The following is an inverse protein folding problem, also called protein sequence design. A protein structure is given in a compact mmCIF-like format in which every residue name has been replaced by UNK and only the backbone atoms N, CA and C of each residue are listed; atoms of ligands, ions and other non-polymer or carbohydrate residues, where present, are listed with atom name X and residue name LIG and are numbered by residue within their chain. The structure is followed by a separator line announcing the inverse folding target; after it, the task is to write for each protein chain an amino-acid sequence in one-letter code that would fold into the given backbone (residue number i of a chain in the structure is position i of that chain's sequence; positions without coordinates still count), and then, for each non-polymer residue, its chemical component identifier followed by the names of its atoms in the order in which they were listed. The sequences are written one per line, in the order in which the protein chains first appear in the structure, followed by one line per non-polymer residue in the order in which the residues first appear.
data_IF_847534981447
#
_entry.id   IF_847534981447
#
_cell.length_a   1.000
_cell.length_b   1.000
_cell.length_c   1.000
_cell.angle_alpha   90.00
_cell.angle_beta   90.00
_cell.angle_gamma   90.00
#
_symmetry.space_group_name_H-M   'P 1'
#
loop_
_entity.id
_entity.type
_entity.pdbx_description
1 polymer ?
#
# COMPACT_ATOMS: atom_id res chain seq x y z
N UNK A 1 -20.12 17.44 24.29
CA UNK A 1 -20.54 16.45 23.01
C UNK A 1 -19.63 15.99 21.98
N UNK A 2 -19.65 14.70 22.39
CA UNK A 2 -18.60 13.75 21.57
C UNK A 2 -19.12 13.62 20.53
N UNK A 3 -18.41 14.15 19.64
CA UNK A 3 -18.83 13.80 18.06
C UNK A 3 -18.71 12.62 17.41
N UNK A 4 -20.00 12.51 17.08
CA UNK A 4 -20.20 11.46 16.37
C UNK A 4 -19.08 10.47 15.42
N UNK A 5 -18.41 9.24 16.20
CA UNK A 5 -17.42 8.75 15.54
C UNK A 5 -18.23 8.32 13.92
N UNK A 6 -18.18 8.85 13.18
CA UNK A 6 -17.86 8.61 11.80
C UNK A 6 -16.88 7.30 11.37
N UNK A 7 -17.42 6.51 10.81
CA UNK A 7 -16.89 5.42 10.38
C UNK A 7 -15.77 5.53 9.24
N UNK A 8 -14.80 5.60 8.89
CA UNK A 8 -13.70 6.14 7.44
C UNK A 8 -12.95 4.95 7.90
N UNK A 9 -12.60 4.91 6.79
CA UNK A 9 -10.82 4.62 6.35
C UNK A 9 -9.73 5.31 7.19
N UNK A 10 -8.91 4.36 7.81
CA UNK A 10 -7.94 5.26 8.31
C UNK A 10 -6.74 4.90 7.41
N UNK A 11 -5.61 6.28 7.24
CA UNK A 11 -4.67 5.67 6.54
C UNK A 11 -3.40 6.17 7.03
N UNK A 12 -2.36 5.20 7.07
CA UNK A 12 -0.75 5.65 7.66
C UNK A 12 -0.08 5.17 6.40
N UNK A 13 0.93 6.60 6.33
CA UNK A 13 1.98 6.32 5.63
C UNK A 13 3.56 6.61 6.29
N UNK A 14 4.76 5.45 6.11
CA UNK A 14 5.76 6.03 6.76
C UNK A 14 6.85 6.61 5.22
N UNK A 15 7.66 6.83 5.52
CA UNK A 15 8.95 7.07 4.80
C UNK A 15 10.31 7.31 5.70
N UNK A 16 10.86 5.97 5.96
CA UNK A 16 11.88 6.21 6.22
C UNK A 16 13.41 6.65 5.71
N UNK A 17 14.22 7.55 6.03
CA UNK A 17 14.91 9.01 4.91
C UNK A 17 16.21 8.31 5.40
N UNK A 18 16.93 6.90 6.45
CA UNK A 18 17.92 6.87 6.76
C UNK A 18 18.17 5.27 6.72
N UNK A 19 19.48 4.72 6.53
CA UNK A 19 19.28 3.53 6.73
C UNK A 19 18.95 2.55 7.83
N UNK A 20 18.77 0.71 7.74
CA UNK A 20 18.18 0.83 8.80
C UNK A 20 19.13 0.64 10.06
N UNK A 21 20.45 0.46 9.29
CA UNK A 21 21.47 -0.22 10.90
C UNK A 21 21.38 1.55 11.18
N UNK A 22 21.12 3.03 10.78
CA UNK A 22 20.76 4.21 11.61
C UNK A 22 19.82 3.60 12.98
N UNK A 23 19.03 3.23 12.32
CA UNK A 23 17.25 2.80 13.42
C UNK A 23 17.63 1.88 14.35
N UNK A 24 18.50 0.47 14.22
CA UNK A 24 19.04 -0.55 14.54
C UNK A 24 19.83 0.42 16.06
N UNK A 25 20.71 1.32 15.41
CA UNK A 25 22.06 1.99 16.12
C UNK A 25 20.95 2.89 17.43
N UNK A 26 19.86 4.30 16.44
CA UNK A 26 19.27 4.91 17.13
C UNK A 26 18.30 4.10 18.68
N UNK A 27 17.41 3.35 17.83
CA UNK A 27 16.15 2.47 18.77
C UNK A 27 16.25 1.68 18.83
N UNK A 28 17.71 0.79 19.13
CA UNK A 28 17.71 -1.00 19.42
C UNK A 28 16.83 -1.54 18.12
N UNK A 29 15.97 -1.25 17.05
CA UNK A 29 15.48 -2.10 15.93
C UNK A 29 15.72 -1.70 14.99
N UNK A 30 15.75 -2.81 13.95
CA UNK A 30 15.93 -2.64 12.80
C UNK A 30 14.49 -2.55 12.27
N UNK A 31 12.91 -2.94 13.11
CA UNK A 31 12.00 -3.00 12.46
C UNK A 31 11.38 -1.37 12.92
N UNK A 32 12.08 -0.67 13.23
CA UNK A 32 11.74 0.67 13.56
C UNK A 32 10.47 0.72 12.75
N UNK A 33 10.66 1.14 11.46
CA UNK A 33 9.74 1.51 10.70
C UNK A 33 8.31 1.08 11.29
N UNK A 34 8.14 -1.08 10.82
CA UNK A 34 7.17 -1.44 10.81
C UNK A 34 6.42 -1.15 12.14
N UNK A 35 7.52 -1.59 13.07
CA UNK A 35 6.53 -0.90 14.53
C UNK A 35 5.63 0.70 15.06
N UNK A 36 6.45 1.85 13.80
CA UNK A 36 5.52 3.42 14.25
C UNK A 36 4.38 2.83 13.10
N UNK A 37 4.73 1.96 11.40
CA UNK A 37 3.14 1.62 11.56
C UNK A 37 2.16 1.27 12.31
N UNK A 38 2.44 0.00 13.03
CA UNK A 38 1.71 -0.67 14.02
C UNK A 38 1.06 0.49 14.51
N UNK A 39 1.56 1.39 15.54
CA UNK A 39 1.36 2.18 16.09
C UNK A 39 0.27 3.13 15.91
N UNK A 40 0.23 3.87 14.11
CA UNK A 40 -0.11 4.43 13.77
C UNK A 40 -1.57 4.17 13.02
N UNK A 41 -1.59 2.75 12.58
CA UNK A 41 -2.41 1.82 12.47
C UNK A 41 -3.73 1.91 13.84
N UNK A 42 -2.97 1.31 15.10
CA UNK A 42 -3.73 1.12 16.26
C UNK A 42 -4.41 2.45 16.65
N UNK A 43 -3.60 3.83 16.27
CA UNK A 43 -4.51 4.94 16.46
C UNK A 43 -5.85 5.22 15.75
N UNK A 44 -5.79 4.36 14.80
CA UNK A 44 -6.68 4.99 14.15
C UNK A 44 -7.55 3.63 13.85
N UNK A 45 -7.47 2.38 14.71
CA UNK A 45 -8.31 1.49 14.66
C UNK A 45 -9.82 1.23 14.42
N UNK A 46 -10.38 1.99 15.32
CA UNK A 46 -12.02 2.77 15.63
C UNK A 46 -12.50 2.94 13.72
N UNK A 47 -11.59 3.55 12.81
CA UNK A 47 -11.93 4.28 12.38
C UNK A 47 -12.11 3.20 10.87
N UNK A 48 -11.42 1.97 10.95
CA UNK A 48 -11.66 0.87 9.72
C UNK A 48 -11.29 -0.45 10.81
N UNK A 49 -12.83 -1.25 11.17
CA UNK A 49 -12.54 -2.30 11.93
C UNK A 49 -12.53 -4.05 10.65
N UNK A 50 -13.06 -3.42 9.48
CA UNK A 50 -13.34 -4.51 8.68
C UNK A 50 -12.31 -5.70 7.99
N UNK A 51 -10.94 -4.58 7.80
CA UNK A 51 -10.24 -5.12 7.08
C UNK A 51 -8.51 -4.49 7.57
N UNK A 52 -7.36 -4.87 7.20
CA UNK A 52 -6.34 -3.86 7.13
C UNK A 52 -5.47 -4.38 6.01
N UNK A 53 -4.77 -3.52 5.60
CA UNK A 53 -3.74 -4.12 4.54
C UNK A 53 -1.83 -2.98 4.63
N UNK A 54 -1.19 -3.68 4.38
CA UNK A 54 0.22 -2.64 4.39
C UNK A 54 0.65 -3.57 3.15
N UNK A 55 0.91 -1.81 2.53
CA UNK A 55 2.32 -1.82 0.81
C UNK A 55 3.58 -1.58 1.31
N UNK A 56 3.94 -2.67 1.21
CA UNK A 56 6.14 -1.43 1.66
C UNK A 56 7.01 -1.88 0.45
N UNK A 57 7.54 -0.98 0.08
CA UNK A 57 8.53 -0.31 -0.72
C UNK A 57 10.08 -0.26 -0.31
N UNK A 58 10.76 -1.35 -0.99
CA UNK A 58 12.33 -1.32 -0.85
C UNK A 58 12.84 -0.82 -1.88
N UNK A 59 13.61 0.78 -1.13
CA UNK A 59 14.36 1.20 -2.15
C UNK A 59 15.98 0.59 -2.43
N UNK A 60 16.59 0.62 -3.05
CA UNK A 60 18.12 0.56 -3.98
C UNK A 60 17.93 -1.09 -3.30
N UNK A 61 17.03 -1.66 -3.70
CA UNK A 61 17.13 -3.27 -4.47
C UNK A 61 17.46 -3.78 -5.66
N UNK A 62 18.87 -4.80 -5.64
CA UNK A 62 18.82 -5.38 -6.79
C UNK A 62 18.61 -5.30 -7.80
N UNK A 63 18.60 -5.38 -9.42
CA UNK A 63 17.71 -5.74 -10.27
C UNK A 63 17.55 -7.21 -10.27
N UNK A 64 15.88 -7.71 -10.84
CA UNK A 64 15.31 -8.89 -10.72
C UNK A 64 15.00 -9.23 -8.98
N UNK A 65 15.41 -8.83 -7.87
CA UNK A 65 14.59 -8.61 -6.57
C UNK A 65 13.26 -8.03 -6.52
N UNK A 66 12.34 -8.69 -5.81
CA UNK A 66 10.69 -7.94 -5.49
C UNK A 66 11.45 -6.66 -4.68
N UNK A 67 10.63 -5.62 -4.92
CA UNK A 67 10.80 -4.32 -4.38
C UNK A 67 9.53 -3.54 -3.48
N UNK A 68 8.36 -4.21 -4.31
CA UNK A 68 6.82 -3.99 -3.57
C UNK A 68 6.60 -5.44 -3.15
N UNK A 69 6.19 -5.17 -2.12
CA UNK A 69 5.31 -6.11 -1.32
C UNK A 69 4.15 -5.43 -0.42
N UNK A 70 2.76 -6.85 -0.83
CA UNK A 70 1.73 -5.96 0.06
C UNK A 70 0.90 -7.45 0.79
N UNK A 71 0.69 -7.25 2.11
CA UNK A 71 0.20 -8.13 3.16
C UNK A 71 -1.45 -7.71 3.20
N UNK A 72 -2.55 -8.30 3.26
CA UNK A 72 -3.87 -7.66 3.48
C UNK A 72 -4.45 -8.86 4.69
N UNK A 73 -5.12 -8.20 5.23
CA UNK A 73 -6.19 -9.63 6.13
C UNK A 73 -7.53 -8.43 6.68
N UNK A 74 -8.74 -9.82 6.04
CA UNK A 74 -10.45 -9.44 6.97
C UNK A 74 -10.53 -10.19 8.12
N UNK A 75 -9.44 -10.36 8.68
CA UNK A 75 -9.56 -11.68 10.29
C UNK A 75 -10.62 -10.12 11.42
N UNK A 76 -10.98 -10.63 12.22
CA UNK A 76 -11.76 -10.36 13.54
C UNK A 76 -10.93 -9.14 13.66
N UNK A 77 -9.26 -9.12 13.83
CA UNK A 77 -8.40 -8.02 14.41
C UNK A 77 -7.17 -8.27 13.46
N UNK A 78 -7.69 -7.30 12.35
CA UNK A 78 -6.58 -6.94 11.48
C UNK A 78 -5.84 -6.89 10.93
N UNK A 79 -5.36 -5.94 11.54
CA UNK A 79 -3.89 -5.27 12.44
C UNK A 79 -3.17 -6.38 13.25
N UNK A 80 -3.57 -6.72 14.36
CA UNK A 80 -2.88 -7.97 14.93
C UNK A 80 -2.56 -8.67 13.80
N UNK A 81 -3.60 -9.66 13.52
CA UNK A 81 -3.63 -10.38 11.98
C UNK A 81 -2.12 -10.53 10.96
N UNK A 82 -2.20 -8.91 10.56
CA UNK A 82 -0.63 -8.88 9.45
C UNK A 82 0.45 -8.88 10.80
N UNK A 83 0.69 -8.12 11.57
CA UNK A 83 1.53 -8.34 11.97
C UNK A 83 2.06 -9.49 13.13
N UNK A 84 1.24 -10.19 13.26
CA UNK A 84 1.57 -11.45 13.62
C UNK A 84 1.76 -12.54 11.92
N UNK A 85 1.23 -12.31 10.60
CA UNK A 85 2.29 -13.04 10.08
C UNK A 85 3.50 -12.24 9.75
N UNK A 86 3.69 -10.93 9.32
CA UNK A 86 5.33 -10.44 9.14
C UNK A 86 5.88 -11.11 10.62
N UNK A 87 5.47 -11.51 11.60
CA UNK A 87 6.18 -11.79 13.26
C UNK A 87 6.76 -13.36 12.85
N UNK A 88 5.87 -14.31 12.23
CA UNK A 88 6.31 -14.96 11.62
C UNK A 88 7.23 -15.58 10.66
N UNK A 89 6.86 -14.91 9.41
CA UNK A 89 8.18 -14.59 8.71
C UNK A 89 9.70 -14.00 9.47
N UNK A 90 9.34 -13.42 10.15
CA UNK A 90 10.83 -13.08 10.56
C UNK A 90 11.18 -14.40 11.56
N UNK A 91 10.39 -14.99 12.45
CA UNK A 91 11.16 -15.79 13.04
C UNK A 91 11.16 -17.36 12.55
N UNK A 92 10.71 -17.36 11.19
CA UNK A 92 10.92 -18.70 9.92
C UNK A 92 12.27 -17.84 9.51
N UNK A 93 13.12 -16.48 8.73
CA UNK A 93 13.93 -16.75 8.66
C UNK A 93 14.93 -16.73 9.41
N UNK A 94 15.04 -16.11 10.86
CA UNK A 94 15.63 -16.54 12.04
C UNK A 94 15.73 -17.89 12.49
N UNK A 95 14.99 -18.61 12.11
CA UNK A 95 15.53 -20.52 12.03
C UNK A 95 16.57 -20.99 11.53
N UNK A 96 16.75 -19.93 10.82
CA UNK A 96 18.03 -20.57 9.58
C UNK A 96 18.89 -19.51 9.50
N UNK A 97 18.51 -18.15 9.95
CA UNK A 97 19.68 -17.47 10.28
C UNK A 97 19.95 -16.48 11.70
N UNK A 98 20.08 -17.10 12.76
CA UNK A 98 19.88 -16.56 13.94
C UNK A 98 20.09 -15.55 14.27
N UNK A 99 21.30 -14.65 13.64
CA UNK A 99 21.41 -13.41 14.32
C UNK A 99 21.46 -12.44 12.93
N UNK A 100 20.34 -12.56 11.98
CA UNK A 100 19.74 -12.03 10.93
C UNK A 100 18.95 -10.44 11.70
N UNK A 101 18.95 -10.64 12.51
CA UNK A 101 18.20 -9.16 12.74
C UNK A 101 19.49 -8.46 13.56
N UNK A 102 20.74 -8.43 13.52
CA UNK A 102 22.15 -7.69 14.09
C UNK A 102 22.78 -7.58 12.23
N UNK A 103 22.18 -7.86 11.59
CA UNK A 103 22.61 -7.83 9.95
C UNK A 103 21.56 -6.46 9.05
N UNK A 104 21.34 -5.89 9.09
CA UNK A 104 19.46 -4.45 8.70
C UNK A 104 19.51 -5.19 7.10
N UNK A 105 20.83 -4.87 6.20
CA UNK A 105 20.85 -5.24 5.03
C UNK A 105 20.07 -6.39 5.00
N UNK A 106 20.64 -7.62 5.47
CA UNK A 106 20.56 -9.14 4.97
C UNK A 106 18.59 -8.87 5.96
N UNK A 107 18.58 -8.37 7.17
CA UNK A 107 16.96 -8.31 7.21
C UNK A 107 15.97 -8.01 6.08
N UNK A 108 16.38 -6.46 5.26
CA UNK A 108 15.87 -6.16 4.65
C UNK A 108 15.84 -7.02 3.38
N UNK A 109 16.86 -7.68 2.80
CA UNK A 109 16.38 -8.66 1.49
C UNK A 109 15.87 -9.75 2.18
N UNK A 110 15.88 -10.40 2.91
CA UNK A 110 15.14 -11.39 3.20
C UNK A 110 13.36 -10.94 4.04
N UNK A 111 13.61 -10.24 5.01
CA UNK A 111 11.78 -9.92 5.15
C UNK A 111 11.13 -8.70 3.47
N UNK A 112 10.28 -9.72 3.50
CA UNK A 112 9.03 -8.99 2.33
C UNK A 112 8.74 -7.23 3.26
N UNK A 113 8.15 -7.64 4.40
CA UNK A 113 7.50 -5.87 4.73
C UNK A 113 8.46 -5.10 5.19
N UNK A 114 9.76 -5.31 5.07
CA UNK A 114 11.13 -4.48 5.75
C UNK A 114 11.50 -3.86 4.64
N UNK A 115 10.75 -2.29 4.01
CA UNK A 115 11.25 -1.65 3.48
C UNK A 115 11.29 0.10 3.80
N UNK A 116 11.69 0.91 2.59
CA UNK A 116 12.04 2.61 3.93
C UNK A 116 10.54 3.10 3.55
N UNK A 117 9.86 2.93 2.28
CA UNK A 117 8.32 3.23 2.30
C UNK A 117 7.26 2.42 2.84
N UNK A 118 6.26 2.54 3.70
CA UNK A 118 5.17 1.84 4.23
C UNK A 118 3.61 2.43 3.79
N UNK A 119 3.43 1.70 3.79
CA UNK A 119 1.37 2.23 3.46
C UNK A 119 0.66 1.40 3.93
N UNK A 120 0.22 1.91 5.27
CA UNK A 120 -1.05 1.38 6.13
C UNK A 120 -2.59 1.37 5.35
N UNK A 121 -3.48 0.66 5.35
CA UNK A 121 -5.12 1.17 5.20
C UNK A 121 -5.94 -0.14 6.53
N UNK A 122 -6.65 1.19 6.88
CA UNK A 122 -7.52 -0.09 7.21
C UNK A 122 -9.14 0.59 6.90
N UNK A 123 -9.69 -0.56 6.57
CA UNK A 123 -10.96 -0.53 5.80
C UNK A 123 -12.08 -0.76 6.89
N UNK A 124 -12.70 0.53 6.88
CA UNK A 124 -14.12 0.75 6.97
C UNK A 124 -15.17 -0.05 5.60
N UNK A 125 -15.84 -1.46 6.20
CA UNK A 125 -16.64 -1.99 4.64
C UNK A 125 -18.06 -1.71 5.11
N UNK A 126 -18.80 -0.95 3.76
CA UNK A 126 -19.68 -0.32 3.41
C UNK A 126 -20.37 -1.39 2.17
N UNK A 127 -19.67 -2.18 2.04
CA UNK A 127 -19.58 -3.45 0.72
C UNK A 127 -18.66 -4.72 1.02
N UNK A 128 -19.24 -6.18 0.95
CA UNK A 128 -18.64 -7.07 0.81
C UNK A 128 -17.62 -7.45 2.49
N UNK A 129 -18.23 -7.10 3.36
CA UNK A 129 -18.09 -7.69 4.93
C UNK A 129 -17.20 -8.61 4.75
N UNK A 130 -15.64 -8.77 5.19
CA UNK A 130 -14.73 -9.73 5.59
C UNK A 130 -14.28 -10.43 4.48
N UNK A 131 -14.70 -9.77 2.88
CA UNK A 131 -13.34 -9.83 1.97
C UNK A 131 -12.45 -9.38 1.73
N UNK A 132 -11.41 -9.87 2.13
CA UNK A 132 -9.80 -9.81 1.89
C UNK A 132 -9.35 -8.67 0.40
N UNK A 133 -10.22 -9.38 -0.31
CA UNK A 133 -10.04 -8.44 -1.79
C UNK A 133 -10.15 -7.32 -2.20
N UNK A 134 -10.99 -6.49 -0.88
CA UNK A 134 -11.64 -5.39 -1.05
C UNK A 134 -10.64 -4.66 -0.09
N UNK A 135 -9.54 -5.05 0.52
CA UNK A 135 -8.54 -4.55 1.39
C UNK A 135 -7.92 -3.70 0.88
N UNK A 136 -7.50 -2.80 1.21
CA UNK A 136 -6.10 -1.61 0.51
C UNK A 136 -4.80 -2.04 1.33
N UNK A 137 -3.98 -1.54 0.52
CA UNK A 137 -3.52 -0.96 -0.46
C UNK A 137 -3.79 -2.16 -2.02
N UNK A 138 -4.16 -1.52 -3.04
CA UNK A 138 -4.25 -2.29 -4.23
C UNK A 138 -2.62 -2.24 -4.30
N UNK A 139 -2.12 -2.91 -5.44
CA UNK A 139 -0.81 -2.96 -6.17
C UNK A 139 -0.91 -3.35 -7.60
N UNK A 140 -0.74 -2.82 -8.82
CA UNK A 140 -0.41 -3.05 -10.00
C UNK A 140 0.90 -2.98 -10.36
N UNK A 141 1.14 -4.07 -10.76
CA UNK A 141 2.94 -4.30 -10.97
C UNK A 141 3.33 -4.50 -12.60
N UNK A 142 4.24 -4.04 -12.66
CA UNK A 142 4.69 -3.70 -14.54
C UNK A 142 6.13 -4.04 -14.17
N UNK A 143 6.32 -4.84 -15.58
CA UNK A 143 8.14 -5.13 -15.89
C UNK A 143 8.95 -4.34 -15.70
N UNK A 144 8.91 -3.00 -16.11
CA UNK A 144 9.13 -1.72 -15.42
C UNK A 144 8.98 -0.66 -14.20
N UNK A 145 10.57 -0.85 -13.39
CA UNK A 145 10.19 -0.64 -11.74
C UNK A 145 9.11 0.80 -11.62
N UNK A 146 9.89 1.56 -12.27
CA UNK A 146 8.98 3.15 -12.44
C UNK A 146 7.39 3.21 -12.63
N UNK A 147 6.76 1.81 -13.43
CA UNK A 147 5.59 1.70 -13.84
C UNK A 147 4.89 0.70 -12.80
N UNK A 148 5.68 0.65 -11.48
CA UNK A 148 4.83 0.00 -10.80
C UNK A 148 4.11 0.94 -9.14
N UNK A 149 2.42 0.73 -9.02
CA UNK A 149 1.88 1.74 -8.48
C UNK A 149 1.28 0.64 -6.84
N UNK A 150 1.25 1.45 -6.08
CA UNK A 150 0.64 1.31 -4.55
C UNK A 150 -0.58 2.02 -4.01
N UNK A 151 -1.83 1.87 -4.23
CA UNK A 151 -2.89 2.62 -3.98
C UNK A 151 -3.27 2.20 -2.81
N UNK A 152 -3.77 2.94 -1.72
CA UNK A 152 -4.91 3.15 -1.06
C UNK A 152 -5.59 4.50 -0.76
N UNK A 153 -6.93 4.03 -0.61
CA UNK A 153 -7.78 5.43 0.08
C UNK A 153 -9.51 5.52 0.38
N UNK A 154 -9.98 6.16 0.57
CA UNK A 154 -11.21 5.87 0.50
C UNK A 154 -11.81 7.14 -0.51
N UNK A 155 -12.80 6.47 -1.28
CA UNK A 155 -12.95 7.31 -2.48
C UNK A 155 -14.59 6.92 -3.09
N UNK A 156 -15.24 7.62 -3.71
CA UNK A 156 -16.38 7.49 -4.20
C UNK A 156 -16.79 8.34 -5.27
N UNK A 157 -16.17 7.74 -6.47
CA UNK A 157 -16.37 7.76 -7.33
C UNK A 157 -18.10 7.81 -8.25
N UNK A 158 -17.70 8.61 -9.03
CA UNK A 158 -19.50 8.17 -10.31
C UNK A 158 -19.00 8.38 -11.32
N UNK A 159 -18.19 7.99 -11.75
CA UNK A 159 -17.66 8.14 -13.62
C UNK A 159 -16.66 6.95 -13.68
N UNK A 160 -17.13 5.72 -12.61
CA UNK A 160 -16.17 4.55 -12.89
C UNK A 160 -16.12 3.91 -14.09
N UNK A 161 -17.04 4.30 -14.84
CA UNK A 161 -17.42 3.57 -16.11
C UNK A 161 -16.89 4.22 -17.24
N UNK A 162 -17.01 5.57 -17.74
CA UNK A 162 -16.33 6.52 -18.08
C UNK A 162 -15.21 6.29 -18.10
N UNK A 163 -14.07 6.06 -16.64
CA UNK A 163 -13.14 6.02 -16.57
C UNK A 163 -12.16 4.90 -17.55
N UNK A 164 -12.89 3.97 -17.45
CA UNK A 164 -12.35 2.64 -18.02
C UNK A 164 -12.67 2.79 -19.52
N UNK A 165 -13.84 3.03 -20.19
CA UNK A 165 -13.77 3.51 -21.46
C UNK A 165 -12.54 4.52 -21.87
N UNK A 166 -12.06 5.51 -21.32
CA UNK A 166 -11.09 6.70 -21.95
C UNK A 166 -9.68 5.64 -21.42
N UNK A 167 -9.55 4.65 -21.32
CA UNK A 167 -8.65 3.61 -21.15
C UNK A 167 -8.29 2.69 -22.41
N UNK A 168 -9.71 2.24 -22.86
CA UNK A 168 -10.25 1.26 -23.62
C UNK A 168 -9.99 -0.10 -22.64
N UNK A 169 -10.79 -0.18 -21.76
CA UNK A 169 -10.85 -1.27 -21.09
C UNK A 169 -12.09 -1.78 -21.08
N UNK A 170 -12.19 -2.94 -21.23
CA UNK A 170 -13.89 -3.46 -21.60
C UNK A 170 -14.52 -3.48 -20.02
N UNK A 171 -15.66 -3.00 -19.83
CA UNK A 171 -16.45 -3.63 -18.75
C UNK A 171 -16.15 -4.71 -17.79
N UNK A 172 -15.89 -5.74 -18.71
CA UNK A 172 -15.87 -7.09 -18.58
C UNK A 172 -14.85 -7.66 -17.97
N UNK A 173 -13.61 -7.15 -18.05
CA UNK A 173 -12.66 -7.64 -17.81
C UNK A 173 -12.18 -7.34 -16.19
N UNK A 174 -12.60 -6.70 -15.68
CA UNK A 174 -12.74 -6.17 -13.99
C UNK A 174 -13.75 -6.65 -13.18
N UNK A 175 -13.75 -8.14 -12.39
CA UNK A 175 -14.80 -8.90 -11.80
C UNK A 175 -14.61 -8.22 -10.62
N UNK A 176 -14.07 -6.76 -10.01
CA UNK A 176 -13.80 -6.13 -9.20
C UNK A 176 -14.14 -4.69 -9.64
N UNK A 177 -15.04 -4.00 -9.77
CA UNK A 177 -15.73 -2.66 -9.92
C UNK A 177 -15.65 -2.17 -8.87
N UNK A 178 -14.16 -1.30 -8.32
CA UNK A 178 -14.34 -0.76 -7.04
C UNK A 178 -13.25 0.23 -7.42
N UNK A 179 -13.97 1.68 -7.11
CA UNK A 179 -13.36 3.18 -7.55
C UNK A 179 -11.82 3.15 -7.30
N UNK A 180 -11.31 2.31 -6.13
CA UNK A 180 -9.84 2.53 -5.73
C UNK A 180 -9.37 2.08 -7.60
N UNK A 181 -10.15 0.69 -8.11
CA UNK A 181 -9.18 -0.14 -9.02
C UNK A 181 -9.10 0.72 -10.42
N UNK A 182 -10.49 1.10 -10.64
CA UNK A 182 -10.23 2.83 -11.58
C UNK A 182 -9.43 3.62 -11.81
N UNK A 183 -9.54 4.18 -10.28
CA UNK A 183 -8.27 5.08 -10.30
C UNK A 183 -7.05 4.72 -10.38
N UNK A 184 -6.58 3.41 -10.33
CA UNK A 184 -5.64 2.82 -10.31
C UNK A 184 -4.80 2.04 -11.69
N UNK A 185 -5.78 1.94 -12.58
CA UNK A 185 -5.67 1.68 -14.19
C UNK A 185 -5.58 3.26 -14.53
N UNK A 186 -6.56 4.49 -14.47
CA UNK A 186 -6.21 5.27 -15.11
C UNK A 186 -4.75 6.06 -14.76
N UNK A 187 -4.12 5.41 -13.20
CA UNK A 187 -3.01 6.08 -12.94
C UNK A 187 -2.11 5.27 -13.20
N UNK A 188 -2.00 4.20 -13.46
CA UNK A 188 -1.19 3.39 -14.52
C UNK A 188 -1.17 4.17 -15.87
N UNK A 189 -2.22 3.85 -16.54
CA UNK A 189 -2.42 4.61 -17.86
C UNK A 189 -1.34 5.40 -18.26
N UNK A 190 -1.48 6.38 -17.46
CA UNK A 190 -0.64 7.98 -17.47
C UNK A 190 0.94 7.65 -16.88
N UNK A 191 0.83 7.29 -16.21
CA UNK A 191 2.51 6.33 -15.73
C UNK A 191 2.99 5.83 -16.87
N UNK A 192 2.40 4.66 -17.26
CA UNK A 192 3.27 4.05 -18.64
C UNK A 192 3.31 5.35 -20.07
N UNK A 193 2.55 5.98 -20.62
CA UNK A 193 2.56 6.52 -21.41
C UNK A 193 3.58 8.18 -20.64
N UNK A 194 3.72 8.61 -19.59
CA UNK A 194 4.73 9.15 -19.26
C UNK A 194 6.31 9.01 -19.32
N UNK A 195 6.58 7.48 -19.14
CA UNK A 195 7.64 6.89 -19.23
C UNK A 195 8.18 6.70 -20.65
N UNK A 196 6.78 6.23 -21.47
CA UNK A 196 7.29 6.08 -22.90
C UNK A 196 7.76 7.00 -23.93
N UNK A 197 7.08 8.29 -23.07
CA UNK A 197 7.69 9.69 -23.98
C UNK A 197 8.73 10.40 -23.45
N UNK A 198 9.39 9.87 -22.05
CA UNK A 198 10.60 10.42 -21.75
C UNK A 198 10.96 8.69 -20.77
N UNK A 199 11.75 8.14 -21.27
CA UNK A 199 12.60 6.84 -20.66
C UNK A 199 13.11 7.18 -19.27
N UNK A 200 13.05 6.94 -18.15
CA UNK A 200 13.71 7.33 -17.35
C UNK A 200 13.75 8.78 -16.68
N UNK A 201 12.59 9.12 -17.15
CA UNK A 201 12.57 10.85 -16.49
C UNK A 201 10.87 10.99 -15.92
N UNK A 202 10.51 10.19 -15.53
CA UNK A 202 9.11 9.57 -15.12
C UNK A 202 8.67 11.22 -14.30
N UNK A 203 8.18 12.19 -14.41
CA UNK A 203 7.85 13.04 -13.54
C UNK A 203 6.30 13.07 -12.91
N UNK A 204 5.84 12.32 -11.70
CA UNK A 204 4.86 11.92 -11.07
C UNK A 204 3.88 13.10 -11.04
N UNK A 205 4.28 14.28 -10.93
CA UNK A 205 3.65 15.20 -10.65
C UNK A 205 2.75 15.71 -12.24
N UNK A 206 3.63 15.55 -13.35
CA UNK A 206 2.53 15.80 -14.18
C UNK A 206 1.69 14.87 -14.77
N UNK A 207 2.25 13.11 -14.10
CA UNK A 207 1.19 12.41 -14.17
C UNK A 207 -0.73 12.75 -13.54
N UNK A 208 0.14 13.24 -12.09
CA UNK A 208 -1.46 13.57 -11.63
C UNK A 208 -1.84 14.66 -11.96
N UNK A 209 -1.20 15.93 -12.50
CA UNK A 209 -2.07 16.86 -13.05
C UNK A 209 -3.11 16.54 -14.77
N UNK A 210 -2.57 15.57 -14.39
CA UNK A 210 -3.07 14.74 -16.18
C UNK A 210 -4.23 13.92 -15.56
N UNK A 211 -4.25 13.02 -14.60
CA UNK A 211 -5.27 11.68 -14.21
C UNK A 211 -6.32 12.55 -13.05
N UNK A 212 -5.62 13.42 -12.15
CA UNK A 212 -6.79 13.81 -11.18
C UNK A 212 -8.30 14.55 -11.87
N UNK A 213 -7.48 15.47 -12.43
CA UNK A 213 -9.02 16.42 -13.14
C UNK A 213 -10.10 15.40 -13.55
N UNK A 214 -9.69 13.96 -14.10
CA UNK A 214 -10.93 12.83 -14.77
C UNK A 214 -11.49 12.27 -13.82
N UNK A 215 -11.16 12.17 -12.11
CA UNK A 215 -11.82 11.69 -11.02
C UNK A 215 -13.00 12.36 -10.80
N UNK A 216 -14.19 11.90 -11.01
CA UNK A 216 -15.72 13.02 -10.26
C UNK A 216 -15.94 12.15 -8.88
N UNK A 217 -15.37 12.66 -7.54
CA UNK A 217 -15.95 12.21 -6.49
C UNK A 217 -17.38 12.96 -6.30
N UNK A 218 -17.99 12.18 -5.68
CA UNK A 218 -19.40 12.26 -4.96
C UNK A 218 -19.07 13.31 -3.51
N UNK A 219 -19.50 14.68 -3.65
CA UNK A 219 -18.67 15.25 -2.25
C UNK A 219 -20.83 14.37 -1.64
N UNK A 220 -20.14 14.11 -0.52
CA UNK A 220 -21.55 13.94 0.36
C UNK A 220 -20.84 15.18 1.39
N UNK A 221 -22.73 16.22 1.50
CA UNK A 221 -22.54 16.67 2.36
C UNK A 221 -23.38 16.39 3.06
#
# INVERSE_FOLDING_TARGET
MSDEIKHECGLAFIRLRKPFSYYQQQFGSVLYGLNKLYLLMEKQHNRGQDGAGIATVKLNVEPGYPFLHRIRSSANQPIADLFSQIGKEIEEIEKYQPDIKNHPGLMKGNVNHLGELLLGHLRYGTQGKNNVEFCHPFIKRDTIPARNLALAGNFNLVNTEELFSLINLEPGVFQKQSDLAAMMEVLHHFLVKADEAFPGQLDVAKVLKKAVPLFDEMLLL
#
